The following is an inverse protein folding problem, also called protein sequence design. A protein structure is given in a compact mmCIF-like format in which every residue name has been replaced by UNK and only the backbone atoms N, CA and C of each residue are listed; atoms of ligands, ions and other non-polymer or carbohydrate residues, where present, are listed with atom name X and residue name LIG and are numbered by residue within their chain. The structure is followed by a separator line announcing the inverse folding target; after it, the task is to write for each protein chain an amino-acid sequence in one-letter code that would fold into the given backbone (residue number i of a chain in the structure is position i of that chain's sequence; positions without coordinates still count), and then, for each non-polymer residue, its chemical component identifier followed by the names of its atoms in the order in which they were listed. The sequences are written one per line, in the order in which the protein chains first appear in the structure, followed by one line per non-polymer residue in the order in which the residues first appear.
data_IF_444579886568
#
_entry.id   IF_444579886568
#
_cell.length_a   1.000
_cell.length_b   1.000
_cell.length_c   1.000
_cell.angle_alpha   90.00
_cell.angle_beta   90.00
_cell.angle_gamma   90.00
#
_symmetry.space_group_name_H-M   'P 1'
#
loop_
_entity.id
_entity.type
_entity.pdbx_description
1 polymer ?
#
# COMPACT_ATOMS: atom_id res chain seq x y z
N UNK A 1 42.64 36.69 4.39
CA UNK A 1 42.01 36.05 5.26
C UNK A 1 40.58 36.50 4.87
N UNK A 2 39.94 35.68 4.05
CA UNK A 2 38.67 35.77 3.41
C UNK A 2 37.71 34.71 4.18
N UNK A 3 36.76 35.19 4.94
CA UNK A 3 36.24 33.80 5.67
C UNK A 3 34.99 33.80 5.45
N UNK A 4 34.67 32.73 4.88
CA UNK A 4 33.76 31.62 3.93
C UNK A 4 32.34 32.01 4.83
N UNK A 5 31.38 32.72 4.69
CA UNK A 5 30.11 32.82 5.25
C UNK A 5 29.66 32.16 3.98
N UNK A 6 29.09 30.77 3.03
CA UNK A 6 28.05 30.54 2.87
C UNK A 6 27.95 29.19 3.17
N UNK A 7 26.46 29.34 2.91
CA UNK A 7 25.42 28.01 3.27
C UNK A 7 24.87 27.81 4.46
N UNK A 8 23.66 28.81 5.23
CA UNK A 8 22.86 28.31 6.41
C UNK A 8 21.53 29.14 5.85
N UNK A 9 20.97 29.09 4.28
CA UNK A 9 20.19 29.71 3.99
C UNK A 9 19.06 28.02 3.49
N UNK A 10 19.43 27.07 3.93
CA UNK A 10 18.69 25.87 3.03
C UNK A 10 17.43 25.38 3.68
N UNK A 11 17.07 26.03 5.08
CA UNK A 11 15.99 25.20 5.45
C UNK A 11 14.62 26.02 5.63
N UNK A 12 14.45 27.40 5.30
CA UNK A 12 13.11 28.12 5.10
C UNK A 12 12.63 28.02 4.34
N UNK A 13 12.89 27.12 3.23
CA UNK A 13 12.01 27.66 2.17
C UNK A 13 10.95 25.66 1.97
N UNK A 14 11.32 25.05 2.71
CA UNK A 14 10.66 23.27 3.00
C UNK A 14 9.48 23.52 3.44
N UNK A 15 8.92 22.97 2.27
CA UNK A 15 7.14 22.77 2.36
C UNK A 15 7.02 21.79 3.79
N UNK A 16 6.10 21.95 5.02
CA UNK A 16 6.55 20.89 5.75
C UNK A 16 4.44 21.03 5.95
N UNK A 17 3.81 19.38 6.31
CA UNK A 17 2.68 19.23 6.61
C UNK A 17 2.24 18.49 7.32
N UNK A 18 1.67 18.51 8.39
CA UNK A 18 1.52 17.42 9.50
C UNK A 18 0.09 16.51 9.36
N UNK A 19 0.19 15.57 9.63
CA UNK A 19 -0.90 14.40 9.68
C UNK A 19 -1.70 15.27 10.76
N UNK A 20 -2.99 14.14 10.93
CA UNK A 20 -3.71 14.72 12.52
C UNK A 20 -3.05 14.40 13.35
N UNK A 21 -3.26 15.18 14.23
CA UNK A 21 -2.71 14.92 15.94
C UNK A 21 -3.15 13.13 16.49
N UNK A 22 -1.82 12.16 16.78
CA UNK A 22 -2.01 11.23 17.20
C UNK A 22 -2.52 10.95 18.83
N UNK A 23 -3.83 10.64 19.24
CA UNK A 23 -4.09 10.55 20.73
C UNK A 23 -2.99 10.15 21.91
N UNK A 24 -2.37 9.20 21.32
CA UNK A 24 -0.95 8.91 21.77
C UNK A 24 -0.02 9.91 21.42
N UNK A 25 0.34 11.08 21.24
CA UNK A 25 1.33 11.87 21.00
C UNK A 25 2.25 11.40 20.27
N UNK A 26 1.95 10.53 19.11
CA UNK A 26 3.17 9.92 17.93
C UNK A 26 2.63 10.51 16.85
N UNK A 27 3.07 11.76 16.65
CA UNK A 27 2.75 12.93 15.75
C UNK A 27 3.84 12.64 14.30
N UNK A 28 3.20 12.88 13.46
CA UNK A 28 3.88 12.78 11.92
C UNK A 28 3.96 13.87 11.88
N UNK A 29 4.76 14.10 10.37
CA UNK A 29 4.87 15.26 9.39
C UNK A 29 5.50 14.70 8.21
N UNK A 30 5.00 15.35 7.16
CA UNK A 30 6.10 15.16 6.01
C UNK A 30 6.52 16.51 5.54
N UNK A 31 8.21 16.37 5.01
CA UNK A 31 8.83 17.46 4.82
C UNK A 31 8.97 17.35 3.41
N UNK A 32 8.71 18.17 2.62
CA UNK A 32 8.66 17.95 1.13
C UNK A 32 10.62 18.51 0.75
N UNK A 33 10.87 17.16 0.32
CA UNK A 33 12.71 17.54 0.08
C UNK A 33 12.47 18.15 -1.48
N UNK A 34 11.56 17.34 -2.37
CA UNK A 34 11.56 17.92 -3.79
C UNK A 34 10.41 17.80 -4.52
N UNK A 35 9.91 18.82 -5.28
CA UNK A 35 8.80 19.12 -6.30
C UNK A 35 9.29 19.32 -7.17
N UNK A 36 8.85 18.39 -8.41
CA UNK A 36 8.96 18.80 -10.06
C UNK A 36 8.78 20.32 -10.43
N UNK A 37 7.53 20.86 -9.49
CA UNK A 37 6.51 21.86 -9.96
C UNK A 37 6.32 22.77 -8.70
N UNK A 38 7.57 22.91 -8.20
CA UNK A 38 7.79 24.10 -7.04
C UNK A 38 7.08 23.71 -5.79
N UNK A 39 5.83 23.25 -5.83
CA UNK A 39 4.85 23.33 -4.82
C UNK A 39 4.36 21.37 -4.98
N UNK A 40 4.17 20.99 -3.69
CA UNK A 40 4.06 19.31 -3.76
C UNK A 40 2.47 18.92 -4.48
N UNK A 41 2.59 18.09 -5.54
CA UNK A 41 1.47 18.05 -6.30
C UNK A 41 0.23 17.23 -5.89
N UNK A 42 0.78 16.76 -4.56
CA UNK A 42 -0.36 16.00 -3.57
C UNK A 42 -0.16 16.52 -2.17
N UNK A 43 -1.60 17.03 -1.51
CA UNK A 43 -1.38 16.26 -0.10
C UNK A 43 -0.30 15.64 0.51
N UNK A 44 0.12 15.45 1.62
CA UNK A 44 1.04 15.20 1.96
C UNK A 44 -0.05 13.89 2.94
N UNK A 45 -1.27 14.62 3.86
CA UNK A 45 -2.16 13.78 4.14
C UNK A 45 -2.49 12.61 3.46
N UNK A 46 -3.09 12.65 2.04
CA UNK A 46 -3.68 11.97 0.62
C UNK A 46 -2.83 10.79 0.67
N UNK A 47 -1.14 11.61 0.39
CA UNK A 47 -0.24 10.06 0.01
C UNK A 47 -0.60 9.18 1.42
N UNK A 48 -0.09 9.83 2.54
CA UNK A 48 -0.46 8.56 3.78
C UNK A 48 -1.64 8.07 4.09
N UNK A 49 -2.70 8.54 3.48
CA UNK A 49 -3.77 8.18 3.76
C UNK A 49 -4.13 6.59 2.42
N UNK A 50 -3.66 7.05 1.28
CA UNK A 50 -3.33 6.03 0.57
C UNK A 50 -2.56 4.88 0.92
N UNK A 51 -1.08 5.03 1.79
CA UNK A 51 -0.06 4.03 1.57
C UNK A 51 -0.57 3.47 2.91
N UNK A 52 -1.27 4.00 3.52
CA UNK A 52 -1.64 2.84 5.06
C UNK A 52 -2.88 2.28 4.13
N UNK A 53 -3.75 2.28 3.23
CA UNK A 53 -4.77 1.41 2.98
C UNK A 53 -3.79 0.30 1.86
N UNK A 54 -3.17 -0.58 2.15
CA UNK A 54 -2.24 -1.36 1.76
C UNK A 54 -2.97 -2.34 1.09
N UNK A 55 -4.71 -2.09 1.08
CA UNK A 55 -5.43 -3.09 -0.08
C UNK A 55 -6.39 -2.16 -0.82
N UNK A 56 -6.12 -1.22 -0.75
CA UNK A 56 -6.30 0.09 -1.74
C UNK A 56 -6.41 -0.58 -3.15
N UNK A 57 -7.01 0.24 -4.08
CA UNK A 57 -6.72 0.38 -5.70
C UNK A 57 -5.49 1.12 -5.85
N UNK A 58 -4.83 0.59 -6.94
CA UNK A 58 -3.63 1.08 -7.06
C UNK A 58 -3.89 2.48 -8.34
N UNK A 59 -5.14 2.41 -8.96
CA UNK A 59 -5.18 3.51 -9.95
C UNK A 59 -5.57 4.83 -9.33
N UNK A 60 -5.46 6.25 -9.44
CA UNK A 60 -5.86 7.65 -9.28
C UNK A 60 -7.55 7.38 -9.29
N UNK A 61 -8.22 8.06 -8.64
CA UNK A 61 -9.40 8.67 -8.37
C UNK A 61 -10.33 7.13 -8.55
N UNK A 62 -9.65 5.93 -8.17
CA UNK A 62 -10.87 4.82 -7.59
C UNK A 62 -11.73 5.23 -6.70
N UNK A 63 -12.85 5.04 -6.81
CA UNK A 63 -13.75 5.00 -5.18
C UNK A 63 -14.16 3.55 -5.12
N UNK A 64 -13.84 2.89 -3.42
CA UNK A 64 -14.17 2.05 -3.15
C UNK A 64 -15.48 2.01 -2.38
N UNK A 65 -16.72 1.04 -2.48
CA UNK A 65 -17.40 1.06 -1.54
C UNK A 65 -17.48 -0.51 -0.67
N UNK A 66 -18.46 -0.74 0.24
CA UNK A 66 -18.28 -1.68 0.46
C UNK A 66 -20.05 -2.24 0.14
N UNK A 67 -19.74 -3.74 -0.19
CA UNK A 67 -21.00 -3.90 -1.51
C UNK A 67 -22.37 -4.45 -0.18
N UNK A 68 -23.83 -4.28 -0.57
CA UNK A 68 -24.27 -5.08 -0.11
C UNK A 68 -24.10 -5.95 0.80
N UNK A 69 -25.02 -6.38 1.75
CA UNK A 69 -24.44 -8.04 2.24
C UNK A 69 -25.27 -9.10 1.38
N UNK A 70 -26.03 -8.77 1.54
CA UNK A 70 -27.39 -9.31 0.61
C UNK A 70 -26.92 -9.56 -0.96
N UNK A 71 -26.27 -9.02 -1.57
CA UNK A 71 -25.22 -8.84 -2.81
C UNK A 71 -24.40 -10.42 -3.12
N UNK A 72 -25.02 -11.19 -3.78
CA UNK A 72 -24.28 -12.71 -4.27
C UNK A 72 -23.22 -12.61 -5.39
N UNK A 73 -22.27 -13.54 -5.15
CA UNK A 73 -21.38 -13.26 -6.38
C UNK A 73 -22.47 -13.98 -7.93
N UNK A 74 -23.06 -14.26 -7.90
CA UNK A 74 -24.16 -14.83 -8.94
C UNK A 74 -24.62 -13.51 -9.49
N UNK A 75 -24.97 -12.38 -8.47
CA UNK A 75 -25.35 -11.14 -9.12
C UNK A 75 -24.67 -10.23 -9.50
N UNK A 76 -23.48 -10.64 -10.00
CA UNK A 76 -22.07 -9.40 -9.81
C UNK A 76 -22.39 -8.59 -10.78
N UNK A 77 -22.64 -9.47 -12.14
CA UNK A 77 -22.68 -8.53 -13.70
C UNK A 77 -23.89 -8.08 -13.62
N UNK A 78 -25.02 -8.22 -13.06
CA UNK A 78 -26.39 -7.33 -13.03
C UNK A 78 -26.15 -5.88 -11.67
N UNK A 79 -25.04 -6.42 -10.96
CA UNK A 79 -24.10 -5.20 -10.10
C UNK A 79 -23.59 -4.43 -10.88
N UNK A 80 -22.69 -4.75 -11.46
CA UNK A 80 -21.64 -4.25 -12.18
C UNK A 80 -22.60 -3.11 -13.30
N UNK A 81 -23.76 -3.81 -14.10
CA UNK A 81 -24.59 -3.47 -14.99
C UNK A 81 -25.72 -2.20 -14.85
N UNK A 82 -26.25 -2.36 -12.88
CA UNK A 82 -26.42 -1.89 -12.33
C UNK A 82 -25.69 -0.43 -12.09
N UNK A 83 -24.61 -0.50 -11.91
CA UNK A 83 -23.38 0.51 -11.29
C UNK A 83 -23.46 1.76 -12.53
N UNK A 84 -22.84 0.74 -13.70
CA UNK A 84 -22.90 1.44 -15.07
C UNK A 84 -23.86 2.08 -15.72
N UNK A 85 -25.08 1.48 -15.12
CA UNK A 85 -26.18 2.71 -15.96
C UNK A 85 -26.02 3.84 -15.04
N UNK A 86 -26.48 3.58 -13.71
CA UNK A 86 -26.28 4.77 -13.01
C UNK A 86 -25.56 5.80 -13.07
N UNK A 87 -24.25 5.55 -13.52
CA UNK A 87 -22.51 5.78 -13.67
C UNK A 87 -23.14 6.57 -15.02
N UNK A 88 -23.61 6.24 -15.76
CA UNK A 88 -24.01 7.04 -16.91
C UNK A 88 -25.28 7.88 -17.30
N UNK A 89 -26.09 7.94 -16.34
CA UNK A 89 -27.12 8.75 -15.87
C UNK A 89 -26.53 10.11 -15.64
N UNK A 90 -25.60 9.96 -14.72
CA UNK A 90 -24.95 10.86 -13.74
C UNK A 90 -23.61 12.00 -14.70
N UNK A 91 -23.19 10.96 -15.32
CA UNK A 91 -22.09 11.27 -16.23
C UNK A 91 -22.44 10.66 -17.91
N UNK A 92 -23.47 11.53 -18.07
CA UNK A 92 -24.28 11.29 -19.74
C UNK A 92 -22.90 11.14 -21.12
N UNK A 93 -21.92 12.08 -20.87
CA UNK A 93 -20.83 12.26 -21.82
C UNK A 93 -19.25 11.30 -21.58
N UNK A 94 -19.36 11.05 -20.54
CA UNK A 94 -17.93 10.41 -19.99
C UNK A 94 -18.04 8.66 -20.12
N UNK A 95 -16.61 7.89 -20.52
CA UNK A 95 -16.29 7.04 -20.54
C UNK A 95 -17.08 6.01 -19.22
N UNK A 96 -18.11 4.74 -19.92
CA UNK A 96 -17.80 4.24 -18.70
C UNK A 96 -16.97 3.28 -17.70
N UNK A 97 -17.35 3.53 -16.62
CA UNK A 97 -16.53 3.39 -15.20
C UNK A 97 -16.34 1.38 -15.52
N UNK A 98 -15.08 1.15 -15.30
CA UNK A 98 -14.80 0.01 -14.52
C UNK A 98 -15.16 -0.57 -13.55
N UNK A 99 -16.25 -1.85 -13.04
CA UNK A 99 -16.46 -2.03 -11.99
C UNK A 99 -15.67 -3.42 -11.65
N UNK A 100 -15.10 -3.86 -10.51
CA UNK A 100 -14.31 -4.21 -9.94
C UNK A 100 -14.72 -4.83 -8.56
N UNK A 101 -15.20 -6.16 -8.13
CA UNK A 101 -15.83 -6.88 -7.05
C UNK A 101 -14.42 -7.25 -6.46
N UNK A 102 -14.86 -7.52 -5.59
CA UNK A 102 -13.28 -8.06 -4.16
C UNK A 102 -14.03 -8.52 -3.54
N UNK A 103 -13.44 -9.62 -2.79
CA UNK A 103 -14.06 -9.98 -1.61
C UNK A 103 -12.68 -10.83 -1.02
N UNK A 104 -12.22 -10.09 -0.24
CA UNK A 104 -11.08 -10.27 0.47
C UNK A 104 -10.96 -11.31 1.63
N UNK A 105 -12.08 -11.65 2.29
CA UNK A 105 -12.26 -12.26 3.77
C UNK A 105 -13.56 -12.56 3.24
N UNK A 106 -14.33 -13.95 4.10
CA UNK A 106 -15.85 -14.38 3.89
C UNK A 106 -16.48 -13.03 4.36
N UNK A 107 -17.68 -12.74 3.73
CA UNK A 107 -18.28 -11.74 4.57
C UNK A 107 -18.03 -10.21 4.47
N UNK A 108 -16.70 -10.11 3.92
CA UNK A 108 -16.41 -8.93 3.41
C UNK A 108 -16.03 -8.54 1.77
N UNK A 109 -17.11 -7.60 1.14
CA UNK A 109 -17.12 -7.63 -0.45
C UNK A 109 -16.60 -6.28 -0.58
N UNK A 110 -15.78 -5.85 -1.66
CA UNK A 110 -15.96 -5.19 -1.59
C UNK A 110 -16.25 -4.37 -3.00
N UNK A 111 -16.91 -3.07 -4.07
CA UNK A 111 -17.20 -2.65 -5.41
C UNK A 111 -16.07 -1.48 -5.27
N UNK A 112 -15.26 -1.68 -6.15
CA UNK A 112 -14.34 -0.56 -6.64
C UNK A 112 -14.66 0.11 -8.23
N UNK A 113 -14.90 1.35 -7.84
CA UNK A 113 -15.66 2.42 -9.35
C UNK A 113 -14.23 3.05 -9.86
N UNK A 114 -14.19 2.52 -11.25
CA UNK A 114 -12.62 3.04 -12.10
C UNK A 114 -13.18 3.84 -12.65
N UNK A 115 -12.94 5.04 -12.91
CA UNK A 115 -12.89 5.84 -14.63
C UNK A 115 -11.69 5.78 -15.24
N UNK A 116 -11.56 6.28 -16.21
CA UNK A 116 -10.34 6.72 -16.84
C UNK A 116 -9.65 8.27 -15.79
N UNK A 117 -8.65 8.20 -15.08
CA UNK A 117 -8.05 9.40 -14.59
C UNK A 117 -8.19 10.38 -14.94
N UNK A 118 -8.15 11.06 -16.14
CA UNK A 118 -9.05 12.55 -17.04
C UNK A 118 -10.12 12.43 -17.27
N UNK A 119 -10.95 11.97 -16.91
CA UNK A 119 -12.45 11.70 -17.15
C UNK A 119 -13.51 12.28 -15.78
N UNK A 120 -13.48 11.56 -14.73
CA UNK A 120 -14.36 12.02 -13.46
C UNK A 120 -13.09 12.01 -11.97
N UNK A 121 -13.27 12.63 -11.49
CA UNK A 121 -12.67 12.62 -10.57
C UNK A 121 -12.99 12.00 -9.37
N UNK A 122 -13.03 11.52 -8.58
CA UNK A 122 -13.04 10.53 -7.27
C UNK A 122 -14.19 11.31 -6.67
N UNK A 123 -14.06 12.60 -5.56
CA UNK A 123 -14.87 13.06 -5.20
C UNK A 123 -16.19 13.58 -6.02
N UNK A 124 -16.50 13.56 -7.11
CA UNK A 124 -17.51 13.44 -8.19
C UNK A 124 -18.46 12.37 -7.97
N UNK A 125 -17.39 10.95 -8.13
CA UNK A 125 -17.72 9.96 -8.16
C UNK A 125 -18.60 9.87 -6.72
N UNK A 126 -17.50 9.86 -5.58
CA UNK A 126 -18.60 9.43 -4.33
C UNK A 126 -19.90 10.51 -3.87
N UNK A 127 -19.75 11.88 -4.69
CA UNK A 127 -21.05 12.38 -4.69
C UNK A 127 -22.19 11.90 -5.29
N UNK A 128 -21.80 11.73 -6.60
CA UNK A 128 -22.93 11.10 -7.29
C UNK A 128 -23.65 9.83 -6.76
N UNK A 129 -22.66 8.76 -6.23
CA UNK A 129 -22.91 7.34 -5.60
C UNK A 129 -23.93 7.50 -4.42
N UNK A 130 -23.90 8.08 -3.53
CA UNK A 130 -24.95 8.80 -2.49
C UNK A 130 -25.77 8.36 -2.73
N UNK A 131 -26.52 7.73 -4.49
CA UNK A 131 -27.82 7.88 -4.51
C UNK A 131 -27.81 6.25 -5.34
N UNK A 132 -26.65 5.91 -5.49
CA UNK A 132 -26.50 4.41 -6.66
C UNK A 132 -27.01 3.26 -5.94
N UNK A 133 -27.63 2.54 -6.29
CA UNK A 133 -28.62 1.24 -5.94
C UNK A 133 -27.82 0.16 -6.41
N UNK A 134 -27.56 -0.58 -5.82
CA UNK A 134 -27.14 -2.58 -6.22
C UNK A 134 -28.30 -3.50 -5.55
N UNK A 135 -29.18 -4.31 -6.10
CA UNK A 135 -29.96 -4.97 -5.40
C UNK A 135 -30.60 -4.30 -4.33
N UNK A 136 -31.34 -3.30 -4.80
CA UNK A 136 -32.33 -2.27 -4.18
C UNK A 136 -31.87 -1.74 -2.82
N UNK A 137 -30.65 -1.72 -2.85
CA UNK A 137 -30.15 -1.10 -1.37
C UNK A 137 -28.93 -0.63 -1.88
N UNK A 138 -28.82 0.76 -1.44
CA UNK A 138 -27.95 1.96 -1.49
C UNK A 138 -26.17 1.67 -1.31
N UNK A 139 -25.80 1.94 -2.48
CA UNK A 139 -24.18 1.99 -2.30
C UNK A 139 -23.68 2.91 -0.97
N UNK A 140 -23.67 2.69 -0.22
CA UNK A 140 -22.88 2.98 1.31
C UNK A 140 -21.92 4.08 1.21
N UNK A 141 -21.38 4.93 2.39
CA UNK A 141 -20.37 5.26 2.24
C UNK A 141 -19.31 4.92 1.71
N UNK A 142 -18.36 6.01 0.87
CA UNK A 142 -17.07 5.56 0.69
C UNK A 142 -16.48 5.21 1.38
N UNK A 143 -15.58 3.83 1.47
CA UNK A 143 -14.95 3.27 2.28
C UNK A 143 -13.31 3.57 1.78
N UNK A 144 -12.56 3.95 0.65
CA UNK A 144 -12.01 4.44 0.50
C UNK A 144 -11.66 5.37 -1.22
N UNK A 145 -10.76 6.24 -1.08
CA UNK A 145 -10.88 6.85 -2.45
C UNK A 145 -9.39 7.01 -2.80
N UNK A 146 -9.20 6.98 -4.00
CA UNK A 146 -7.59 7.18 -4.92
C UNK A 146 -6.81 8.23 -4.76
N UNK A 147 -5.71 8.27 -5.15
CA UNK A 147 -5.17 9.90 -5.44
C UNK A 147 -6.12 10.89 -6.53
N UNK A 148 -7.23 11.74 -5.81
CA UNK A 148 -7.36 13.31 -6.40
C UNK A 148 -6.53 14.08 -7.08
N UNK A 149 -6.53 13.23 -8.52
CA UNK A 149 -5.17 13.75 -9.38
C UNK A 149 -5.92 13.45 -11.08
N UNK A 150 -5.61 14.41 -11.67
CA UNK A 150 -5.78 14.24 -13.22
C UNK A 150 -4.74 13.42 -14.05
N UNK A 151 -3.61 13.67 -13.32
CA UNK A 151 -2.61 12.70 -13.63
C UNK A 151 -2.30 11.16 -13.26
N UNK A 152 -1.68 10.38 -14.78
CA UNK A 152 -1.56 8.97 -13.76
C UNK A 152 0.12 9.08 -13.07
N UNK A 153 -0.64 9.88 -11.32
CA UNK A 153 0.12 9.34 -10.42
C UNK A 153 0.16 8.37 -9.66
N UNK A 154 1.29 7.40 -9.13
CA UNK A 154 1.20 6.66 -8.33
C UNK A 154 2.21 7.42 -7.22
N UNK A 155 2.05 6.48 -5.51
CA UNK A 155 3.15 7.14 -4.24
C UNK A 155 3.60 5.43 -3.58
N UNK A 156 4.90 5.39 -3.81
CA UNK A 156 5.81 4.88 -3.05
C UNK A 156 6.39 5.03 -1.65
N UNK A 157 6.61 3.82 -0.73
CA UNK A 157 7.28 4.62 0.19
C UNK A 157 8.79 3.79 0.68
N UNK A 158 9.11 3.64 0.30
CA UNK A 158 10.66 3.71 1.13
C UNK A 158 10.76 3.51 2.36
N UNK A 159 10.95 2.19 3.26
CA UNK A 159 11.96 2.05 4.30
C UNK A 159 13.22 1.89 4.13
N UNK A 160 13.88 2.15 5.66
CA UNK A 160 15.17 1.95 5.67
C UNK A 160 16.55 2.87 4.80
N UNK A 161 15.72 3.86 4.36
CA UNK A 161 17.05 4.86 3.93
C UNK A 161 17.75 5.52 4.76
N UNK A 162 18.64 5.50 5.32
CA UNK A 162 19.51 6.41 5.72
C UNK A 162 19.78 7.63 5.59
N UNK A 163 19.65 8.70 6.82
CA UNK A 163 19.69 10.13 6.32
C UNK A 163 21.34 10.96 5.69
N UNK A 164 22.28 10.24 5.86
CA UNK A 164 23.56 10.76 4.96
C UNK A 164 23.03 9.98 3.84
N UNK A 165 22.52 9.08 3.08
CA UNK A 165 22.52 8.59 1.85
C UNK A 165 21.36 9.19 1.05
N UNK A 166 20.59 10.47 1.73
CA UNK A 166 19.62 10.70 0.90
C UNK A 166 19.99 10.94 -0.81
N UNK A 167 20.93 11.57 -1.28
CA UNK A 167 21.65 12.25 -2.39
C UNK A 167 21.74 11.27 -2.79
N UNK A 168 22.59 10.54 -2.79
CA UNK A 168 22.95 8.83 -3.51
C UNK A 168 21.22 7.98 -3.49
N UNK A 169 20.53 7.58 -2.49
CA UNK A 169 19.17 7.68 -2.96
C UNK A 169 18.64 7.95 -4.12
N UNK A 170 18.29 9.48 -4.20
CA UNK A 170 17.33 10.10 -5.26
C UNK A 170 17.94 9.63 -6.34
N UNK A 171 19.38 9.54 -6.33
CA UNK A 171 20.12 9.65 -7.82
C UNK A 171 20.26 8.06 -8.35
N UNK A 172 20.09 7.26 -7.63
CA UNK A 172 19.85 5.81 -7.85
C UNK A 172 18.58 5.41 -8.32
N UNK A 173 16.65 5.99 -7.83
CA UNK A 173 15.60 6.21 -8.11
C UNK A 173 15.57 5.86 -9.89
N UNK A 174 15.94 6.76 -10.67
CA UNK A 174 15.35 6.56 -12.04
C UNK A 174 16.14 5.36 -12.67
N UNK A 175 17.14 4.97 -12.14
CA UNK A 175 17.68 3.35 -12.43
C UNK A 175 17.05 2.36 -11.62
N UNK A 176 16.77 2.86 -10.58
CA UNK A 176 15.59 1.20 -9.72
C UNK A 176 14.20 1.56 -10.85
N UNK A 177 13.69 2.47 -10.78
CA UNK A 177 12.14 2.17 -11.93
C UNK A 177 12.48 2.04 -12.99
N UNK A 178 13.48 2.17 -13.95
CA UNK A 178 14.12 1.78 -14.94
C UNK A 178 14.40 -0.40 -14.93
N UNK A 179 15.08 -0.28 -14.00
CA UNK A 179 15.13 -1.58 -13.79
C UNK A 179 13.96 -2.70 -13.22
N UNK A 180 12.71 -1.89 -12.65
CA UNK A 180 11.52 -2.89 -12.24
C UNK A 180 10.29 -2.24 -13.23
N UNK A 181 10.40 -1.57 -14.22
CA UNK A 181 9.82 -1.21 -15.48
C UNK A 181 10.35 -0.23 -16.31
N UNK A 182 11.15 -1.36 -17.77
CA UNK A 182 11.75 -0.68 -18.25
C UNK A 182 10.94 -0.36 -19.50
N UNK A 183 9.78 -1.27 -19.75
CA UNK A 183 8.77 -0.51 -20.70
C UNK A 183 8.16 0.70 -20.57
N UNK A 184 7.96 1.44 -18.96
CA UNK A 184 7.22 2.90 -18.73
C UNK A 184 8.71 3.84 -18.68
N UNK A 185 8.23 5.05 -18.84
CA UNK A 185 8.86 6.14 -18.01
C UNK A 185 8.70 6.42 -17.21
N UNK A 186 8.70 6.76 -16.10
CA UNK A 186 8.52 7.29 -14.47
C UNK A 186 9.37 8.05 -14.46
N UNK A 187 8.37 9.46 -13.78
CA UNK A 187 9.10 10.38 -14.04
C UNK A 187 8.47 10.96 -12.18
N UNK A 188 9.49 11.12 -11.34
CA UNK A 188 9.35 11.68 -9.56
C UNK A 188 8.82 12.97 -9.99
N UNK A 189 7.76 13.04 -9.18
CA UNK A 189 7.51 14.45 -9.06
C UNK A 189 7.50 14.87 -7.86
N UNK A 190 7.11 14.28 -6.83
CA UNK A 190 7.36 14.84 -5.68
C UNK A 190 8.45 13.63 -4.44
N UNK A 191 9.04 14.42 -4.05
CA UNK A 191 9.76 13.31 -2.89
C UNK A 191 9.56 14.12 -1.14
N UNK A 192 9.29 12.81 -0.36
CA UNK A 192 9.09 13.45 1.04
C UNK A 192 9.63 12.87 2.03
N UNK A 193 10.30 13.89 3.15
CA UNK A 193 10.77 13.15 4.39
C UNK A 193 9.41 12.59 5.67
N UNK A 194 9.61 11.54 5.73
CA UNK A 194 8.48 11.13 7.13
C UNK A 194 9.39 11.88 8.63
N UNK A 195 8.93 12.36 8.99
CA UNK A 195 9.51 12.98 10.37
C UNK A 195 8.08 12.38 11.35
N UNK A 196 9.24 12.31 12.51
CA UNK A 196 8.25 11.69 13.90
C UNK A 196 8.36 12.80 14.85
N UNK A 197 7.39 13.13 15.97
CA UNK A 197 7.84 13.90 17.26
C UNK A 197 8.00 13.09 18.21
N UNK A 198 9.01 13.24 18.69
CA UNK A 198 9.67 12.60 20.07
C UNK A 198 9.67 13.43 21.09
N UNK A 199 8.86 13.13 22.05
CA UNK A 199 8.70 13.49 23.51
C UNK A 199 9.67 13.10 24.00
N UNK A 200 10.83 13.41 25.00
CA UNK A 200 11.86 13.56 25.82
C UNK A 200 10.94 13.92 27.04
N UNK A 201 10.23 13.22 28.16
CA UNK A 201 9.95 12.93 29.60
C UNK A 201 10.69 12.71 30.47
N UNK A 202 11.42 14.12 30.77
CA UNK A 202 12.37 13.31 31.78
C UNK A 202 12.01 14.47 33.46
N UNK A 203 12.24 14.23 34.40
CA UNK A 203 12.11 14.92 35.53
C UNK A 203 12.49 16.89 35.42
N UNK A 204 13.15 16.87 35.04
CA UNK A 204 13.83 18.04 34.68
C UNK A 204 13.68 18.78 33.55
N UNK A 205 13.03 18.18 32.25
CA UNK A 205 12.88 18.96 30.86
C UNK A 205 11.96 17.97 30.15
N UNK A 206 10.66 18.59 29.61
CA UNK A 206 9.94 18.44 29.12
C UNK A 206 10.04 18.77 27.33
N UNK A 207 11.19 18.20 26.18
CA UNK A 207 11.33 18.62 25.04
C UNK A 207 10.42 17.78 24.48
N UNK A 208 10.29 18.45 23.06
CA UNK A 208 9.80 17.53 21.81
C UNK A 208 10.73 17.75 20.75
N UNK A 209 10.60 16.56 20.11
CA UNK A 209 12.13 17.16 18.72
C UNK A 209 11.63 15.90 17.41
N UNK A 210 11.55 16.67 16.61
CA UNK A 210 11.53 16.08 15.23
C UNK A 210 12.43 15.17 14.90
N UNK A 211 12.34 13.88 14.82
CA UNK A 211 13.51 13.29 13.88
C UNK A 211 12.97 12.15 12.58
N UNK A 212 13.89 11.96 11.61
CA UNK A 212 13.92 11.41 10.77
C UNK A 212 13.54 9.45 11.28
N UNK A 213 12.62 9.37 10.26
CA UNK A 213 11.68 8.38 10.44
C UNK A 213 12.33 7.04 9.72
N UNK A 214 13.15 7.36 9.23
CA UNK A 214 14.14 6.41 8.28
C UNK A 214 12.97 5.74 7.05
N UNK A 215 12.17 6.50 6.56
CA UNK A 215 11.02 6.41 5.15
C UNK A 215 10.92 7.42 4.64
N UNK A 216 11.15 7.33 3.45
CA UNK A 216 11.12 8.30 2.17
C UNK A 216 9.46 8.20 1.73
N UNK A 217 9.08 9.01 0.85
CA UNK A 217 7.70 8.82 0.11
C UNK A 217 8.08 9.39 -1.31
N UNK A 218 8.04 8.35 -2.34
CA UNK A 218 8.08 9.16 -3.61
C UNK A 218 6.70 8.69 -4.37
N UNK A 219 6.34 10.30 -5.12
CA UNK A 219 5.52 10.65 -5.81
C UNK A 219 6.05 10.13 -7.28
N UNK A 220 5.70 9.95 -8.01
CA UNK A 220 5.56 9.64 -9.49
C UNK A 220 4.92 9.54 -10.18
N UNK A 221 4.97 9.83 -11.24
CA UNK A 221 3.97 10.07 -12.81
C UNK A 221 4.73 9.04 -13.71
N UNK A 222 4.06 8.37 -14.44
CA UNK A 222 3.48 7.60 -15.31
C UNK A 222 3.52 7.44 -16.58
N UNK A 223 4.55 7.63 -17.72
CA UNK A 223 4.53 8.85 -18.80
C UNK A 223 3.01 8.00 -19.58
N UNK A 224 2.45 8.10 -20.61
CA UNK A 224 1.48 7.95 -21.10
C UNK A 224 2.12 7.75 -22.64
N UNK A 225 2.42 5.50 -22.38
CA UNK A 225 2.52 5.19 -23.70
C UNK A 225 1.64 5.87 -24.81
N UNK A 226 1.43 6.51 -25.67
CA UNK A 226 1.09 6.81 -26.88
C UNK A 226 -0.11 6.01 -27.12
N UNK A 227 -1.77 6.02 -26.79
CA UNK A 227 -2.27 4.82 -27.49
C UNK A 227 -2.26 3.57 -26.57
N UNK A 228 -1.76 3.69 -25.62
CA UNK A 228 -1.83 2.19 -24.75
C UNK A 228 -3.47 2.72 -23.29
N UNK A 229 -4.04 1.80 -22.82
CA UNK A 229 -5.07 2.11 -21.70
C UNK A 229 -4.12 1.81 -20.68
N UNK A 230 -3.19 2.11 -20.26
CA UNK A 230 -2.31 1.81 -19.64
C UNK A 230 -2.64 1.93 -17.98
N UNK A 231 -3.19 0.86 -17.74
CA UNK A 231 -3.57 1.31 -15.37
C UNK A 231 -2.33 1.20 -15.10
N UNK A 232 -1.63 2.19 -13.53
CA UNK A 232 -1.42 2.13 -13.08
C UNK A 232 -1.41 0.39 -12.20
N UNK A 233 -1.55 0.07 -11.47
CA UNK A 233 -2.28 -1.25 -10.78
C UNK A 233 -1.57 -1.93 -11.55
N UNK A 234 -1.58 -2.51 -13.42
CA UNK A 234 -0.94 -3.74 -14.22
C UNK A 234 0.39 -3.06 -14.22
N UNK A 235 0.94 -2.04 -14.07
CA UNK A 235 2.58 -2.15 -13.52
C UNK A 235 3.14 -2.30 -12.28
N UNK A 236 2.28 -1.54 -11.54
CA UNK A 236 3.00 -1.89 -9.74
C UNK A 236 2.34 -3.41 -9.15
N UNK A 237 1.40 -4.68 -9.46
CA UNK A 237 0.71 -5.29 -9.30
C UNK A 237 2.22 -6.71 -9.24
N UNK A 238 3.48 -6.36 -10.28
CA UNK A 238 4.46 -7.00 -10.62
C UNK A 238 5.81 -6.57 -9.77
N UNK A 239 5.27 -5.39 -9.44
CA UNK A 239 6.62 -4.29 -8.68
C UNK A 239 7.06 -5.65 -7.19
N UNK A 240 8.44 -5.47 -6.92
CA UNK A 240 9.09 -6.14 -5.72
C UNK A 240 8.73 -5.43 -4.55
N UNK A 241 8.59 -6.34 -2.98
CA UNK A 241 8.35 -5.52 -1.90
C UNK A 241 9.56 -4.96 -1.14
N UNK A 242 10.51 -5.56 -1.45
CA UNK A 242 11.92 -4.86 -1.35
C UNK A 242 12.94 -4.83 -2.55
N UNK A 243 14.09 -3.99 -2.26
CA UNK A 243 15.35 -3.85 -3.04
C UNK A 243 16.99 -4.38 -2.24
N UNK A 244 17.53 -4.52 -3.18
CA UNK A 244 18.77 -4.31 -2.26
C UNK A 244 19.63 -2.93 -2.87
N UNK A 245 20.10 -2.35 -2.17
CA UNK A 245 20.63 -1.34 -2.06
C UNK A 245 22.32 -0.97 -1.41
N UNK A 246 22.93 -0.53 -1.64
CA UNK A 246 23.95 -0.64 -1.08
C UNK A 246 24.22 -1.81 -0.32
N UNK A 247 24.26 -2.83 -0.13
CA UNK A 247 24.34 -3.98 0.55
C UNK A 247 23.29 -3.99 1.50
N UNK A 248 21.90 -3.03 1.52
CA UNK A 248 20.98 -2.92 2.44
C UNK A 248 19.40 -3.06 1.69
N UNK A 249 19.01 -3.99 2.29
CA UNK A 249 17.30 -4.56 1.83
C UNK A 249 16.51 -3.27 2.51
N UNK A 250 15.92 -2.34 1.49
CA UNK A 250 14.94 -1.14 1.27
C UNK A 250 13.98 -1.51 0.99
N UNK A 251 12.87 -1.35 1.95
CA UNK A 251 11.58 -1.69 2.10
C UNK A 251 10.76 -0.80 0.84
N UNK A 252 10.06 -1.47 0.19
CA UNK A 252 8.73 -0.98 -0.65
C UNK A 252 7.70 -0.94 -0.43
N UNK A 253 6.85 0.02 -0.04
CA UNK A 253 5.19 0.19 0.58
C UNK A 253 4.68 0.84 -0.19
N UNK A 254 3.88 0.38 -1.23
CA UNK A 254 2.70 1.10 -2.16
C UNK A 254 1.40 0.13 -2.26
N UNK A 255 0.19 1.24 -2.89
CA UNK A 255 -1.22 0.55 -3.01
C UNK A 255 -1.19 -0.39 -4.23
N UNK A 256 -1.73 -1.02 -4.38
CA UNK A 256 -2.03 -2.36 -5.08
C UNK A 256 -1.12 -3.14 -5.78
N UNK A 257 -0.07 -3.31 -4.83
CA UNK A 257 1.05 -4.74 -4.64
C UNK A 257 0.28 -5.90 -4.48
N UNK A 258 0.80 -6.55 -5.36
CA UNK A 258 0.63 -7.81 -4.98
C UNK A 258 1.08 -8.00 -3.60
N UNK A 259 0.00 -8.98 -2.33
CA UNK A 259 0.14 -9.75 -1.27
C UNK A 259 1.08 -11.00 -1.84
N UNK A 260 2.21 -10.55 -1.56
CA UNK A 260 2.79 -11.88 -1.33
C UNK A 260 3.06 -13.32 -0.23
N UNK A 261 2.93 -14.73 -0.82
CA UNK A 261 2.48 -15.68 -0.15
C UNK A 261 2.93 -15.43 1.51
N UNK A 262 2.83 -15.20 2.43
CA UNK A 262 3.11 -14.77 3.67
C UNK A 262 4.42 -16.47 3.95
N UNK A 263 3.88 -17.31 3.98
CA UNK A 263 4.60 -19.00 3.92
C UNK A 263 5.77 -19.09 3.17
N UNK A 264 5.41 -18.70 2.12
CA UNK A 264 6.63 -19.04 0.79
C UNK A 264 7.29 -18.08 0.93
N UNK A 265 7.76 -17.37 1.57
CA UNK A 265 8.87 -16.83 2.62
C UNK A 265 9.97 -16.44 1.28
N UNK A 266 10.59 -15.30 0.76
CA UNK A 266 11.46 -15.44 0.03
C UNK A 266 12.07 -15.27 -1.77
N UNK A 267 11.25 -16.10 -2.27
CA UNK A 267 11.69 -16.80 -3.34
C UNK A 267 10.65 -16.13 -4.39
N UNK A 268 11.18 -15.29 -5.46
CA UNK A 268 10.38 -15.16 -6.71
C UNK A 268 9.23 -16.08 -7.17
N UNK A 269 7.95 -16.38 -6.98
CA UNK A 269 6.87 -16.46 -7.24
C UNK A 269 6.87 -16.79 -8.78
N UNK A 270 7.49 -17.49 -9.38
CA UNK A 270 7.29 -17.78 -10.69
C UNK A 270 6.13 -17.87 -10.80
N UNK A 271 5.48 -16.64 -12.47
CA UNK A 271 4.19 -16.94 -12.99
C UNK A 271 4.21 -18.92 -13.14
N UNK A 272 3.29 -19.51 -12.56
CA UNK A 272 3.40 -20.76 -12.79
C UNK A 272 1.99 -21.66 -13.30
N UNK A 273 1.79 -22.08 -13.86
CA UNK A 273 0.53 -22.60 -13.88
C UNK A 273 -0.47 -21.90 -15.57
N UNK A 274 -0.78 -22.17 -15.96
CA UNK A 274 -1.95 -22.09 -17.59
C UNK A 274 -2.41 -21.14 -17.56
N UNK A 275 -2.62 -20.18 -16.59
CA UNK A 275 -2.99 -18.64 -16.01
C UNK A 275 -1.54 -17.94 -16.26
N UNK A 276 -0.43 -18.10 -15.89
CA UNK A 276 0.72 -17.67 -14.97
C UNK A 276 0.66 -16.73 -13.99
N UNK A 277 -0.71 -16.93 -13.32
CA UNK A 277 -0.67 -16.73 -11.92
C UNK A 277 0.08 -16.50 -10.99
N UNK A 278 0.52 -16.05 -10.22
CA UNK A 278 1.06 -15.81 -8.70
C UNK A 278 0.28 -16.77 -7.78
N UNK A 279 0.69 -16.92 -6.52
CA UNK A 279 0.24 -17.92 -5.45
C UNK A 279 -0.06 -17.19 -4.61
N UNK A 280 -1.48 -16.87 -3.26
CA UNK A 280 -1.64 -16.28 -2.50
C UNK A 280 -1.14 -17.03 -1.62
N UNK A 281 -1.38 -16.24 -0.32
CA UNK A 281 -1.41 -17.08 1.14
C UNK A 281 -3.03 -18.22 1.12
N UNK A 282 -3.93 -17.66 0.71
CA UNK A 282 -5.06 -18.49 0.93
C UNK A 282 -4.44 -19.85 0.09
N UNK A 283 -4.10 -19.49 -0.81
CA UNK A 283 -4.09 -20.93 -2.13
C UNK A 283 -3.01 -21.97 -1.29
N UNK A 284 -1.97 -21.18 -0.48
CA UNK A 284 -0.54 -22.06 0.04
C UNK A 284 -1.34 -23.09 1.27
N UNK A 285 -2.27 -22.42 2.16
CA UNK A 285 -2.99 -23.13 3.21
C UNK A 285 -3.80 -24.24 3.08
N UNK A 286 -4.55 -23.45 1.50
CA UNK A 286 -5.00 -25.26 1.13
C UNK A 286 -4.74 -26.58 0.65
N UNK A 287 -2.88 -26.27 0.40
CA UNK A 287 -2.42 -27.36 0.10
C UNK A 287 -1.46 -27.62 0.87
N UNK A 288 -1.30 -27.85 2.50
CA UNK A 288 -0.68 -28.36 3.53
C UNK A 288 -1.86 -29.35 4.15
N UNK A 289 -2.93 -29.56 3.30
CA UNK A 289 -3.84 -30.03 4.13
C UNK A 289 -4.57 -31.41 3.17
N UNK A 290 -3.48 -31.81 2.13
CA UNK A 290 -3.72 -32.82 1.61
C UNK A 290 -2.84 -34.07 2.44
N UNK A 291 -3.05 -35.25 2.93
CA UNK A 291 -2.51 -35.71 3.72
C UNK A 291 -1.23 -37.00 2.77
N UNK A 292 -1.76 -36.68 1.38
CA UNK A 292 -0.67 -37.77 0.17
C UNK A 292 0.80 -37.16 0.23
N UNK A 293 1.25 -36.31 0.61
CA UNK A 293 2.40 -35.87 0.55
C UNK A 293 3.56 -36.00 2.12
N UNK A 294 3.07 -36.85 3.00
CA UNK A 294 3.46 -37.43 4.39
C UNK A 294 3.99 -39.11 3.69
N UNK A 295 3.45 -39.23 2.84
CA UNK A 295 3.85 -41.04 2.59
C UNK A 295 5.08 -40.94 1.77
N UNK A 296 5.85 -40.20 1.35
CA UNK A 296 6.39 -39.87 0.00
C UNK A 296 7.79 -39.20 0.85
N UNK A 297 7.62 -39.05 2.18
CA UNK A 297 8.70 -38.89 3.40
C UNK A 297 9.38 -39.83 4.11
N UNK A 298 8.50 -41.00 4.11
CA UNK A 298 8.98 -42.25 4.74
C UNK A 298 9.48 -43.11 4.01
N UNK A 299 9.45 -43.36 2.68
CA UNK A 299 10.12 -44.17 1.35
C UNK A 299 12.03 -43.62 0.90
N UNK A 300 12.24 -43.08 2.28
CA UNK A 300 14.00 -43.11 1.83
C UNK A 300 14.69 -42.90 2.93
N UNK A 301 14.61 -43.78 4.20
CA UNK A 301 15.21 -44.84 4.81
C UNK A 301 15.51 -45.79 4.10
N UNK A 302 16.57 -46.01 3.49
CA UNK A 302 17.82 -47.60 3.64
C UNK A 302 19.00 -47.01 2.80
N UNK A 303 19.93 -46.63 3.76
CA UNK A 303 21.25 -47.17 3.33
C UNK A 303 22.20 -46.54 4.48
N UNK A 304 22.43 -47.37 5.22
CA UNK A 304 23.22 -47.46 6.56
C UNK A 304 24.68 -47.29 5.83
N UNK A 305 25.15 -46.53 6.67
CA UNK A 305 26.66 -46.74 7.33
C UNK A 305 27.41 -45.74 8.06
N UNK A 306 27.35 -45.76 9.01
CA UNK A 306 28.69 -44.77 10.09
C UNK A 306 28.01 -43.70 11.24
N UNK A 307 27.43 -43.82 12.26
CA UNK A 307 27.80 -43.02 13.30
C UNK A 307 28.35 -43.24 14.55
N UNK A 308 29.44 -43.02 15.45
CA UNK A 308 30.00 -43.68 16.77
C UNK A 308 29.03 -43.55 17.59
N UNK A 309 28.22 -44.41 18.60
CA UNK A 309 28.01 -44.41 19.99
C UNK A 309 28.69 -43.03 20.95
N UNK A 310 28.32 -42.60 20.86
CA UNK A 310 28.38 -41.70 22.13
C UNK A 310 27.06 -41.64 23.08
N UNK A 311 27.47 -41.78 24.53
CA UNK A 311 26.15 -42.14 25.42
C UNK A 311 26.23 -40.45 26.11
N UNK A 312 25.19 -40.51 25.73
CA UNK A 312 24.10 -39.11 26.45
C UNK A 312 22.69 -39.67 27.46
N UNK A 313 22.85 -39.67 28.62
CA UNK A 313 22.23 -39.46 29.73
C UNK A 313 21.13 -38.56 29.71
N UNK A 314 19.54 -39.10 30.01
CA UNK A 314 18.87 -38.75 29.73
C UNK A 314 18.35 -37.55 30.55
N UNK A 315 18.06 -36.37 30.41
CA UNK A 315 17.79 -35.50 31.23
C UNK A 315 16.16 -34.96 31.08
N UNK A 316 15.38 -35.29 32.44
CA UNK A 316 13.97 -35.36 31.72
C UNK A 316 13.34 -33.82 31.14
N UNK A 317 12.12 -33.79 30.82
CA UNK A 317 11.40 -32.19 30.12
C UNK A 317 11.08 -31.64 31.02
N UNK A 318 11.45 -29.97 31.68
CA UNK A 318 10.64 -29.64 32.58
C UNK A 318 9.95 -28.61 31.32
N UNK A 319 8.31 -28.43 32.13
CA UNK A 319 7.45 -27.33 31.83
C UNK A 319 7.26 -26.46 30.84
N UNK A 320 5.81 -26.05 30.94
CA UNK A 320 5.39 -25.57 29.59
C UNK A 320 5.53 -24.18 29.75
N UNK A 321 5.62 -23.26 28.65
CA UNK A 321 5.47 -21.67 28.35
C UNK A 321 4.17 -21.37 28.10
N UNK A 322 3.26 -20.54 28.52
CA UNK A 322 2.30 -20.18 28.35
C UNK A 322 1.92 -19.72 27.12
N UNK A 323 1.53 -19.61 25.85
CA UNK A 323 1.36 -18.75 25.05
C UNK A 323 0.60 -17.36 25.66
N UNK A 324 1.35 -16.42 25.17
CA UNK A 324 0.96 -14.86 25.17
C UNK A 324 0.53 -14.73 24.09
N UNK A 325 -1.03 -14.51 23.96
CA UNK A 325 -1.76 -13.72 22.86
C UNK A 325 -0.77 -12.24 22.67
N UNK A 326 -0.38 -11.98 21.48
CA UNK A 326 0.01 -11.01 21.26
C UNK A 326 -1.36 -10.47 20.82
N UNK A 327 -1.70 -9.40 21.60
CA UNK A 327 -2.80 -8.38 20.91
C UNK A 327 -2.52 -7.22 19.88
N UNK A 328 -3.21 -7.68 18.46
CA UNK A 328 -2.68 -6.95 17.66
C UNK A 328 -3.50 -6.04 17.11
N UNK A 329 -2.72 -4.80 17.25
CA UNK A 329 -3.47 -3.47 17.02
C UNK A 329 -4.25 -2.95 15.90
N UNK A 330 -5.58 -2.89 15.61
CA UNK A 330 -6.25 -3.04 14.68
C UNK A 330 -7.78 -2.39 14.70
N UNK A 331 -8.01 -0.85 15.20
CA UNK A 331 -9.11 -0.24 15.04
C UNK A 331 -8.61 0.60 14.52
N UNK A 332 -8.87 1.07 13.71
CA UNK A 332 -8.79 2.75 12.85
C UNK A 332 -10.45 3.30 13.45
N UNK A 333 -10.14 4.31 14.33
CA UNK A 333 -11.25 5.53 14.85
C UNK A 333 -12.12 5.70 13.59
N UNK A 334 -13.16 6.30 13.55
CA UNK A 334 -14.22 6.48 12.43
C UNK A 334 -14.00 8.05 13.01
N UNK A 335 -14.22 8.47 11.70
CA UNK A 335 -14.34 9.74 11.76
C UNK A 335 -15.23 10.28 12.27
N UNK A 336 -14.79 10.81 13.38
CA UNK A 336 -15.65 12.26 14.35
C UNK A 336 -16.87 12.92 13.21
N UNK A 337 -18.45 12.78 13.71
CA UNK A 337 -19.61 13.36 13.02
C UNK A 337 -19.18 15.16 13.61
N UNK A 338 -18.84 15.61 12.57
CA UNK A 338 -19.53 17.19 13.19
C UNK A 338 -20.99 17.55 12.39
N UNK A 339 -21.61 17.34 13.89
CA UNK A 339 -22.98 17.84 14.32
C UNK A 339 -23.41 19.16 13.40
N UNK A 340 -23.74 19.41 12.24
CA UNK A 340 -24.27 20.85 11.74
C UNK A 340 -25.11 21.10 12.82
N UNK A 341 -25.19 21.97 13.54
CA UNK A 341 -26.52 22.69 14.34
C UNK A 341 -26.67 23.99 13.19
N UNK A 342 -27.94 23.40 13.05
CA UNK A 342 -29.38 23.91 11.69
C UNK A 342 -29.82 25.24 12.99
N UNK A 343 -29.48 26.56 11.94
CA UNK A 343 -29.98 27.98 12.55
C UNK A 343 -31.39 27.83 14.06
#
# INVERSE_FOLDING_TARGET
MADSKKEERGEEDKVVQYDDPHAGGRDRRGVCLFSLHDEPSIPYNDLTYVLASIHGAANPNVVRFRAPSSLRRSNWHQAENSIQGQFAIDFPTLSLPEIQFSAPRPGFKYIDVSAPFDDVRAEEIVKAASTWQVDGEVLGEAQFVGLPTRDMLHVIRFDKIPAADLQDFIHFLPQLFHTISPSHTITIVDMWKLEYNLTFNSPHQQSSTWTFGNSRIVLFSLSRAEGAKVKVADVVDKWPGWWMWKDVAIGMVYPGRYEYCTFCKYTAQKQEGPEGRRHTTAMSITRTLTPEQDEKRQDKNVDEEHVPKGEMNAMQPEEEEEEQQLDMPGSFPAPLREEYATL
#
